data_IF_613180850348
#
_entry.id   IF_613180850348
#
_cell.length_a   1.000
_cell.length_b   1.000
_cell.length_c   1.000
_cell.angle_alpha   90.00
_cell.angle_beta   90.00
_cell.angle_gamma   90.00
#
_symmetry.space_group_name_H-M   'P 1'
#
loop_
_entity.id
_entity.type
_entity.pdbx_description
1 polymer ?
#
# COMPACT_ATOMS: atom_id res chain seq x y z
N UNK A 1 -11.66 -7.22 -10.11
CA UNK A 1 -11.35 -8.21 -9.30
C UNK A 1 -10.36 -7.40 -8.52
N UNK A 2 -9.12 -7.21 -8.97
CA UNK A 2 -8.49 -6.62 -8.19
C UNK A 2 -8.31 -6.00 -7.41
N UNK A 3 -9.16 -5.10 -7.14
CA UNK A 3 -9.69 -3.93 -6.06
C UNK A 3 -10.90 -4.93 -5.03
N UNK A 4 -11.69 -5.72 -5.56
CA UNK A 4 -12.27 -6.82 -4.55
C UNK A 4 -11.52 -7.60 -3.13
N UNK A 5 -10.23 -8.24 -3.98
CA UNK A 5 -9.30 -8.72 -3.16
C UNK A 5 -8.81 -7.83 -1.73
N UNK A 6 -8.32 -6.57 -2.37
CA UNK A 6 -7.45 -5.76 -1.79
C UNK A 6 -8.61 -4.96 -0.70
N UNK A 7 -9.60 -4.89 -1.00
CA UNK A 7 -10.66 -4.62 0.03
C UNK A 7 -11.62 -5.53 1.25
N UNK A 8 -11.21 -6.20 0.58
CA UNK A 8 -11.44 -7.36 1.98
C UNK A 8 -10.39 -7.59 2.76
N UNK A 9 -9.48 -7.70 2.39
CA UNK A 9 -8.22 -7.31 3.73
C UNK A 9 -7.92 -6.08 4.62
N UNK A 10 -8.28 -5.47 3.60
CA UNK A 10 -8.47 -3.57 4.08
C UNK A 10 -9.82 -3.77 5.19
N UNK A 11 -10.87 -4.22 5.03
CA UNK A 11 -12.06 -4.14 5.75
C UNK A 11 -11.81 -5.32 6.72
N UNK A 12 -10.89 -6.45 6.74
CA UNK A 12 -10.42 -6.97 7.98
C UNK A 12 -9.78 -6.23 8.87
N UNK A 13 -8.56 -5.25 8.44
CA UNK A 13 -8.05 -4.49 9.20
C UNK A 13 -8.93 -3.43 9.91
N UNK A 14 -9.83 -2.90 9.57
CA UNK A 14 -10.84 -1.99 10.19
C UNK A 14 -11.42 -2.78 11.05
N UNK A 15 -12.07 -3.90 10.83
CA UNK A 15 -12.96 -4.97 11.40
C UNK A 15 -12.70 -4.93 13.42
N UNK A 16 -11.23 -5.58 13.16
CA UNK A 16 -10.10 -6.18 14.16
C UNK A 16 -10.43 -5.04 15.33
N UNK A 17 -10.94 -3.36 15.38
CA UNK A 17 -10.83 -2.42 16.22
C UNK A 17 -12.18 -2.26 16.95
N UNK A 18 -12.77 -3.21 16.85
CA UNK A 18 -14.51 -3.07 17.61
C UNK A 18 -14.68 -4.01 18.29
N UNK A 19 -14.10 -3.76 19.75
CA UNK A 19 -14.49 -4.22 20.88
C UNK A 19 -15.29 -3.65 21.76
N UNK A 20 -16.71 -3.33 21.56
CA UNK A 20 -17.84 -2.99 22.30
C UNK A 20 -17.41 -1.39 22.52
N UNK A 21 -18.32 -0.49 22.12
CA UNK A 21 -18.68 0.60 21.98
C UNK A 21 -19.94 0.62 21.57
N UNK A 22 -21.24 1.21 22.63
CA UNK A 22 -22.38 1.41 21.93
C UNK A 22 -22.79 2.31 21.18
N UNK A 23 -23.96 2.14 20.39
CA UNK A 23 -24.55 2.81 19.06
C UNK A 23 -24.35 4.29 18.77
N UNK A 24 -23.05 4.94 18.91
CA UNK A 24 -22.93 6.47 18.42
C UNK A 24 -22.57 6.04 17.25
N UNK A 25 -22.47 7.19 16.25
CA UNK A 25 -22.06 7.15 14.80
C UNK A 25 -21.25 6.67 14.85
N UNK A 26 -20.72 5.89 13.55
CA UNK A 26 -19.56 4.96 13.39
C UNK A 26 -18.81 5.99 12.58
N UNK A 27 -17.58 6.62 13.97
CA UNK A 27 -16.32 7.30 13.74
C UNK A 27 -15.62 7.18 12.54
N UNK A 28 -15.43 8.04 11.46
CA UNK A 28 -15.35 7.53 10.56
C UNK A 28 -13.64 7.22 10.71
N UNK A 29 -12.94 6.33 9.83
CA UNK A 29 -11.40 5.87 9.74
C UNK A 29 -10.85 6.65 8.49
N UNK A 30 -9.92 7.51 9.14
CA UNK A 30 -8.71 7.99 8.24
C UNK A 30 -7.11 6.74 8.26
N UNK A 31 -7.86 6.56 6.43
CA UNK A 31 -6.52 5.50 6.16
C UNK A 31 -6.26 6.02 5.24
N UNK A 32 -4.30 5.62 5.31
CA UNK A 32 -3.56 6.69 4.72
C UNK A 32 -2.59 5.25 3.67
N UNK A 33 -2.63 5.98 2.37
CA UNK A 33 -2.00 5.09 1.67
C UNK A 33 -0.43 5.70 1.21
N UNK A 34 0.27 5.52 1.72
CA UNK A 34 1.76 5.40 1.35
C UNK A 34 2.22 4.83 0.45
N UNK A 35 2.79 5.51 -0.84
CA UNK A 35 2.92 4.60 -1.82
C UNK A 35 3.71 5.44 -2.85
N UNK A 36 3.59 5.15 -3.79
CA UNK A 36 5.09 5.79 -5.41
C UNK A 36 3.61 6.01 -5.96
N UNK A 37 3.62 6.16 -7.41
CA UNK A 37 3.21 6.50 -8.63
C UNK A 37 1.08 5.57 -8.72
N UNK A 38 1.89 4.56 -8.07
CA UNK A 38 0.31 3.62 -8.28
C UNK A 38 -0.23 4.26 -7.48
N UNK A 39 0.00 4.24 -5.94
CA UNK A 39 -0.88 4.92 -4.95
C UNK A 39 -1.21 6.66 -5.23
N UNK A 40 0.16 7.34 -5.77
CA UNK A 40 -0.53 8.65 -6.20
C UNK A 40 -1.79 8.83 -7.66
N UNK A 41 -1.29 7.83 -8.50
CA UNK A 41 -2.91 8.13 -9.59
C UNK A 41 -1.94 8.57 -10.55
N UNK A 42 -0.70 8.26 -10.92
CA UNK A 42 0.20 8.90 -12.47
C UNK A 42 -0.50 8.27 -13.78
N UNK A 43 -0.77 9.83 -14.19
CA UNK A 43 -1.29 9.61 -15.66
C UNK A 43 -3.08 9.70 -15.67
N UNK A 44 -3.70 10.08 -14.46
CA UNK A 44 -4.95 9.34 -14.16
C UNK A 44 -5.55 10.96 -13.78
N UNK A 45 -7.23 11.35 -14.40
CA UNK A 45 -7.40 12.20 -13.60
C UNK A 45 -7.49 11.77 -11.67
N UNK A 46 -7.11 12.77 -11.27
CA UNK A 46 -7.43 12.83 -9.68
C UNK A 46 -8.82 11.73 -9.06
N UNK A 47 -10.15 11.57 -9.75
CA UNK A 47 -10.93 10.65 -8.93
C UNK A 47 -10.86 9.50 -9.39
N UNK A 48 -9.94 9.02 -10.66
CA UNK A 48 -9.77 7.70 -11.11
C UNK A 48 -8.36 7.32 -10.70
N UNK A 49 -7.81 7.95 -9.75
CA UNK A 49 -6.38 7.28 -8.93
C UNK A 49 -6.88 6.32 -8.11
N UNK A 50 -5.67 5.76 -7.30
CA UNK A 50 -6.44 4.43 -6.28
C UNK A 50 -7.06 4.74 -5.51
N UNK A 51 -6.63 5.87 -4.36
CA UNK A 51 -6.99 6.52 -3.16
C UNK A 51 -8.41 7.25 -3.54
N UNK A 52 -8.74 7.37 -3.99
CA UNK A 52 -10.71 8.22 -4.19
C UNK A 52 -11.31 6.66 -4.73
N UNK A 53 -11.03 5.56 -5.81
CA UNK A 53 -11.60 4.68 -6.36
C UNK A 53 -11.81 3.74 -5.00
N UNK A 54 -10.67 3.48 -4.06
CA UNK A 54 -10.90 2.69 -2.96
C UNK A 54 -11.19 3.37 -1.84
N UNK A 55 -11.58 4.09 -1.92
CA UNK A 55 -12.49 5.07 -0.53
C UNK A 55 -14.26 4.72 -1.25
N UNK A 56 -14.15 5.08 -2.27
CA UNK A 56 -15.40 5.27 -3.17
C UNK A 56 -16.26 4.09 -2.99
N UNK A 57 -15.59 2.38 -3.33
CA UNK A 57 -15.52 1.22 -2.96
C UNK A 57 -15.75 1.02 -1.71
N UNK A 58 -15.13 1.00 -0.57
CA UNK A 58 -15.12 0.96 0.86
C UNK A 58 -16.46 2.02 1.33
N UNK A 59 -16.82 3.18 1.30
CA UNK A 59 -18.51 3.62 1.62
C UNK A 59 -19.42 2.92 0.94
N UNK A 60 -18.75 2.57 -0.13
CA UNK A 60 -20.16 1.65 -1.17
C UNK A 60 -20.84 0.40 -0.66
N UNK A 61 -19.95 -0.42 0.61
CA UNK A 61 -19.64 -1.23 1.40
C UNK A 61 -20.37 -0.58 3.04
N UNK A 62 -20.63 0.10 2.92
CA UNK A 62 -20.67 1.16 4.29
C UNK A 62 -19.98 1.24 5.48
N UNK A 63 -18.73 0.97 5.29
CA UNK A 63 -17.66 1.51 6.27
C UNK A 63 -17.34 3.10 5.88
N UNK A 64 -17.30 3.86 7.03
CA UNK A 64 -17.21 5.42 7.45
C UNK A 64 -15.80 5.15 7.29
N UNK A 65 -15.41 5.78 5.56
CA UNK A 65 -13.90 5.74 5.86
C UNK A 65 -13.39 7.07 4.90
N UNK A 66 -12.42 7.33 5.37
CA UNK A 66 -11.29 8.94 4.13
C UNK A 66 -10.41 8.03 4.39
N UNK A 67 -9.89 8.02 2.83
CA UNK A 67 -8.69 7.75 2.24
C UNK A 67 -7.73 8.99 1.65
N UNK A 68 -6.08 8.79 2.44
CA UNK A 68 -5.59 9.99 2.12
C UNK A 68 -4.83 9.30 1.53
N UNK A 69 -4.50 10.16 -0.14
CA UNK A 69 -3.51 9.90 -1.15
C UNK A 69 -2.19 10.28 -0.30
N UNK A 70 -1.32 9.15 0.16
CA UNK A 70 0.25 9.43 0.50
C UNK A 70 0.74 8.83 -0.77
N UNK A 71 0.65 8.45 -1.77
CA UNK A 71 1.12 8.48 -3.11
C UNK A 71 2.26 9.46 -3.57
N UNK A 72 3.50 9.29 -4.09
CA UNK A 72 4.27 10.51 -4.68
C UNK A 72 5.09 9.93 -5.87
N UNK A 73 4.61 9.85 -7.12
CA UNK A 73 5.75 9.47 -8.38
C UNK A 73 6.97 9.66 -8.15
N UNK A 74 7.23 8.12 -8.38
CA UNK A 74 8.82 7.89 -8.60
C UNK A 74 9.46 7.56 -6.82
N UNK A 75 9.03 7.73 -5.85
CA UNK A 75 9.26 7.20 -4.47
C UNK A 75 10.13 5.94 -4.28
N UNK A 76 10.83 5.96 -3.71
CA UNK A 76 11.74 4.85 -3.35
C UNK A 76 11.07 4.26 -2.13
N UNK A 77 11.44 3.24 -1.18
CA UNK A 77 11.19 2.84 0.23
C UNK A 77 12.04 3.86 0.76
N UNK A 78 12.58 4.22 0.61
CA UNK A 78 14.16 5.31 1.06
C UNK A 78 12.98 7.03 1.10
N UNK A 79 12.45 7.36 -0.20
CA UNK A 79 11.90 8.45 -0.31
C UNK A 79 10.52 8.55 0.39
N UNK A 80 9.82 7.41 0.55
CA UNK A 80 8.26 7.36 1.58
C UNK A 80 9.12 7.44 3.03
N UNK A 81 9.83 6.48 3.65
CA UNK A 81 10.41 6.87 4.90
C UNK A 81 10.55 8.29 5.34
N UNK A 82 11.58 8.71 4.35
CA UNK A 82 11.92 9.73 4.82
C UNK A 82 10.96 11.05 4.71
N UNK A 83 9.87 10.95 4.07
CA UNK A 83 8.15 11.80 4.15
C UNK A 83 7.30 10.92 4.75
N UNK A 84 7.97 9.69 5.42
CA UNK A 84 6.45 9.24 6.95
C UNK A 84 5.89 10.31 7.68
N UNK A 85 6.63 10.75 8.46
CA UNK A 85 6.17 11.62 9.75
C UNK A 85 5.25 13.17 8.98
N UNK A 86 5.30 13.19 7.98
CA UNK A 86 4.52 14.39 7.42
C UNK A 86 3.59 13.95 6.31
N UNK A 87 3.81 12.63 6.15
CA UNK A 87 2.84 12.00 4.87
C UNK A 87 1.66 11.76 5.75
N UNK A 88 1.60 10.81 6.56
CA UNK A 88 1.11 10.50 7.85
C UNK A 88 0.35 11.28 8.65
N UNK A 89 -0.82 11.56 8.56
CA UNK A 89 -1.10 12.45 9.71
C UNK A 89 -1.77 11.95 10.94
N UNK A 90 -1.90 13.02 12.09
CA UNK A 90 -1.66 12.35 13.28
C UNK A 90 -3.43 11.49 13.82
N UNK A 91 -3.63 11.89 12.89
CA UNK A 91 -5.55 11.46 13.33
C UNK A 91 -5.56 9.88 11.97
N UNK A 92 -4.47 9.61 11.35
CA UNK A 92 -4.58 8.50 11.30
C UNK A 92 -4.79 7.14 11.95
N UNK A 93 -6.04 6.36 11.74
CA UNK A 93 -5.97 5.22 12.01
C UNK A 93 -5.27 4.09 11.52
N UNK A 94 -5.52 3.68 10.16
CA UNK A 94 -4.24 2.67 9.43
C UNK A 94 -3.92 3.43 8.11
N UNK A 95 -3.27 2.34 7.66
CA UNK A 95 -2.16 2.63 6.83
C UNK A 95 -2.04 1.40 5.45
N UNK A 96 -1.86 1.68 4.53
CA UNK A 96 -1.54 0.85 3.48
C UNK A 96 -0.06 1.68 2.80
N UNK A 97 1.17 0.29 3.12
CA UNK A 97 1.82 0.54 2.83
C UNK A 97 2.53 -0.01 1.48
N UNK A 98 2.46 0.91 0.43
CA UNK A 98 2.90 0.40 -0.72
C UNK A 98 4.33 1.28 -1.55
N UNK A 99 5.62 0.71 -1.70
CA UNK A 99 6.69 1.05 -1.79
C UNK A 99 7.38 0.10 -2.21
N UNK A 100 8.15 0.13 -3.51
CA UNK A 100 9.14 -0.58 -3.56
C UNK A 100 9.49 -1.24 -4.62
N UNK A 101 8.40 -0.61 -5.73
CA UNK A 101 8.18 -0.93 -6.98
C UNK A 101 9.68 -0.07 -7.73
N UNK A 102 9.72 1.27 -6.97
CA UNK A 102 11.01 1.73 -8.12
C UNK A 102 12.51 1.78 -7.01
N UNK A 103 12.46 1.27 -5.89
CA UNK A 103 13.71 0.39 -5.62
C UNK A 103 14.37 -0.71 -6.71
N UNK A 104 12.93 -2.17 -6.62
CA UNK A 104 13.44 -2.69 -7.67
C UNK A 104 14.04 -1.98 -9.15
N UNK A 105 12.69 -1.37 -9.93
CA UNK A 105 13.25 -0.87 -11.56
C UNK A 105 14.59 0.06 -11.38
N UNK A 106 15.65 0.31 -9.79
CA UNK A 106 16.58 1.34 -10.11
C UNK A 106 17.73 -0.27 -9.68
N UNK A 107 17.34 -1.15 -9.34
CA UNK A 107 18.08 -2.19 -9.37
C UNK A 107 19.01 -2.06 -7.31
N UNK A 108 17.82 -1.46 -6.50
CA UNK A 108 18.97 -1.07 -5.19
C UNK A 108 18.51 -2.25 -4.47
N UNK A 109 19.42 -2.47 -3.96
CA UNK A 109 20.15 -4.03 -2.57
C UNK A 109 18.56 -3.43 -2.26
N UNK A 110 18.16 -5.22 -2.28
CA UNK A 110 16.60 -5.78 -1.64
C UNK A 110 16.81 -5.73 0.00
N UNK A 111 18.07 -5.32 0.15
CA UNK A 111 18.38 -5.29 2.28
C UNK A 111 18.24 -3.58 2.16
N UNK A 112 18.68 -2.95 1.07
CA UNK A 112 17.94 -1.51 1.48
C UNK A 112 16.55 -1.36 2.02
N UNK A 113 15.61 -1.66 0.62
CA UNK A 113 14.42 -1.83 0.57
C UNK A 113 13.75 -2.80 2.18
N UNK A 114 14.41 -3.85 2.38
CA UNK A 114 13.60 -4.37 3.58
C UNK A 114 13.91 -3.27 4.79
N UNK A 115 15.19 -2.55 5.13
CA UNK A 115 15.71 -1.51 6.26
C UNK A 115 14.32 -0.78 6.22
N UNK A 116 14.38 0.04 5.00
CA UNK A 116 13.53 1.06 5.09
C UNK A 116 11.69 1.02 5.18
N UNK A 117 11.42 -0.41 4.87
CA UNK A 117 9.72 -1.18 5.37
C UNK A 117 9.86 -1.50 6.57
N UNK A 118 10.84 -1.98 7.28
CA UNK A 118 10.86 -2.24 8.85
C UNK A 118 11.06 -0.65 9.19
N UNK A 119 11.86 0.03 9.14
CA UNK A 119 11.18 1.64 10.10
C UNK A 119 10.11 1.98 9.95
N UNK A 120 8.90 1.90 8.16
CA UNK A 120 7.86 2.54 8.16
C UNK A 120 6.68 1.78 9.00
N UNK A 121 6.59 0.25 9.25
CA UNK A 121 6.62 -0.71 9.86
C UNK A 121 6.82 -0.24 11.21
N UNK A 122 7.82 -0.14 12.01
CA UNK A 122 7.91 0.04 13.40
C UNK A 122 7.55 1.52 13.68
N UNK A 123 7.75 2.74 12.72
CA UNK A 123 6.74 4.12 12.98
C UNK A 123 5.37 3.87 13.05
N UNK A 124 4.38 2.94 12.17
CA UNK A 124 3.30 2.76 12.50
C UNK A 124 2.74 2.43 13.17
N UNK A 125 3.64 1.25 13.60
CA UNK A 125 3.30 0.59 15.09
C UNK A 125 3.45 1.47 16.04
N UNK A 126 4.24 2.30 16.46
CA UNK A 126 4.64 3.14 17.53
C UNK A 126 3.36 4.14 17.79
N UNK A 127 2.81 4.42 16.73
CA UNK A 127 1.56 5.34 16.28
C UNK A 127 0.21 4.45 16.67
N UNK A 128 0.22 3.33 16.79
CA UNK A 128 -0.78 2.37 16.76
C UNK A 128 -1.65 2.18 15.46
N UNK A 129 -1.19 2.42 14.29
CA UNK A 129 -2.03 2.31 13.34
C UNK A 129 -2.13 1.11 12.97
N UNK A 130 -3.08 0.24 12.33
CA UNK A 130 -3.45 -0.99 11.73
C UNK A 130 -2.12 -0.90 10.09
N UNK A 131 -1.61 -1.57 9.92
CA UNK A 131 -1.26 -2.27 8.32
C UNK A 131 -1.15 -2.96 7.81
N UNK A 132 -1.59 -2.59 6.31
CA UNK A 132 -2.10 -3.13 5.66
C UNK A 132 -0.28 -2.99 4.65
N UNK A 133 0.76 -4.65 4.57
CA UNK A 133 1.65 -4.07 3.50
C UNK A 133 0.87 -4.80 1.75
N UNK A 134 1.37 -4.06 1.16
CA UNK A 134 1.04 -4.22 -0.38
C UNK A 134 2.40 -4.52 -0.81
N UNK A 135 2.45 -6.10 -1.17
CA UNK A 135 3.65 -6.50 -1.80
C UNK A 135 3.83 -6.42 -3.20
N UNK A 136 5.42 -6.22 -3.46
CA UNK A 136 5.87 -6.09 -4.96
C UNK A 136 6.93 -7.06 -5.46
N UNK A 137 6.92 -7.42 -6.99
CA UNK A 137 7.48 -8.04 -7.03
C UNK A 137 8.62 -6.88 -8.49
N UNK A 138 10.00 -7.39 -8.41
CA UNK A 138 10.72 -7.50 -8.93
C UNK A 138 10.64 -7.56 -10.66
N UNK A 139 11.14 -6.49 -11.27
CA UNK A 139 11.21 -6.96 -12.82
C UNK A 139 11.85 -8.62 -13.42
N UNK A 140 11.80 -9.43 -14.40
CA UNK A 140 12.70 -10.52 -14.55
C UNK A 140 13.62 -10.61 -14.83
N UNK A 141 14.14 -9.06 -15.56
CA UNK A 141 15.46 -8.63 -16.30
C UNK A 141 16.81 -8.07 -14.98
N UNK A 142 16.12 -8.08 -13.66
CA UNK A 142 17.60 -8.50 -12.73
C UNK A 142 18.05 -9.78 -12.38
N UNK A 143 17.30 -10.88 -12.93
CA UNK A 143 17.60 -12.29 -12.71
C UNK A 143 16.87 -12.23 -11.47
N UNK A 144 17.28 -14.02 -11.60
CA UNK A 144 16.52 -14.63 -10.32
C UNK A 144 16.66 -14.43 -8.89
N UNK A 145 18.24 -14.24 -9.01
CA UNK A 145 18.74 -13.90 -7.33
C UNK A 145 18.00 -12.94 -6.99
N UNK A 146 18.16 -11.86 -7.63
CA UNK A 146 17.62 -10.46 -7.22
C UNK A 146 16.05 -10.79 -7.25
N UNK A 147 15.37 -11.33 -7.92
CA UNK A 147 13.67 -11.56 -7.94
C UNK A 147 13.30 -12.30 -6.49
N UNK A 148 14.18 -13.39 -6.10
CA UNK A 148 13.84 -13.83 -4.81
C UNK A 148 13.81 -13.46 -3.80
N UNK A 149 14.93 -12.80 -3.24
CA UNK A 149 15.61 -11.67 -2.75
C UNK A 149 14.38 -10.79 -2.19
N UNK A 150 14.02 -10.17 -4.02
CA UNK A 150 13.30 -9.08 -3.17
C UNK A 150 11.72 -9.50 -2.99
N UNK A 151 11.07 -10.77 -3.68
CA UNK A 151 10.04 -10.98 -3.38
C UNK A 151 9.50 -11.75 -2.05
N UNK A 152 10.71 -11.83 -1.39
CA UNK A 152 10.55 -12.72 -0.12
C UNK A 152 10.80 -11.39 1.53
N UNK A 153 10.88 -10.24 0.51
CA UNK A 153 10.43 -8.59 1.73
C UNK A 153 9.69 -8.65 2.43
N UNK A 154 7.99 -9.16 1.64
CA UNK A 154 6.74 -8.46 2.17
C UNK A 154 6.32 -9.42 3.07
N UNK A 155 6.21 -10.68 2.61
CA UNK A 155 5.95 -12.14 3.35
C UNK A 155 6.58 -12.13 4.31
N UNK A 156 8.24 -11.94 4.70
CA UNK A 156 8.83 -11.59 5.98
C UNK A 156 8.50 -10.90 6.74
N UNK A 157 8.55 -9.60 6.47
CA UNK A 157 7.71 -8.78 7.30
C UNK A 157 6.07 -8.70 7.72
N UNK A 158 5.43 -8.92 6.97
CA UNK A 158 4.26 -9.24 7.35
C UNK A 158 4.15 -10.02 8.36
N UNK A 159 5.09 -11.45 8.36
CA UNK A 159 5.21 -12.24 9.28
C UNK A 159 5.80 -12.10 10.45
N UNK A 160 7.08 -10.88 10.48
CA UNK A 160 7.48 -11.15 11.53
C UNK A 160 7.34 -9.89 12.37
N UNK A 161 6.61 -9.14 11.79
CA UNK A 161 5.43 -7.49 12.80
C UNK A 161 4.48 -8.36 12.83
N UNK A 162 3.44 -9.73 12.00
CA UNK A 162 2.11 -9.67 12.57
C UNK A 162 1.29 -8.69 11.52
N UNK A 163 1.41 -8.12 10.13
CA UNK A 163 1.17 -7.62 9.92
C UNK A 163 -0.06 -8.10 8.74
N UNK A 164 -1.43 -6.90 8.10
CA UNK A 164 -1.70 -7.65 7.25
C UNK A 164 -0.88 -7.70 6.03
N UNK A 165 -1.14 -8.63 4.68
CA UNK A 165 -0.41 -8.86 3.80
C UNK A 165 -0.82 -8.81 2.16
N UNK A 166 -0.84 -7.67 1.50
CA UNK A 166 -1.96 -8.14 -0.05
C UNK A 166 -0.42 -8.45 -0.75
N UNK A 167 -0.37 -9.72 -1.49
CA UNK A 167 0.89 -10.42 -1.83
C UNK A 167 1.54 -9.77 -3.03
N UNK A 168 0.48 -9.20 -4.03
CA UNK A 168 1.48 -8.66 -4.92
C UNK A 168 0.50 -7.37 -4.99
N UNK A 169 0.54 -6.39 -5.64
CA UNK A 169 -0.26 -4.79 -5.17
C UNK A 169 -0.87 -5.37 -7.09
N UNK A 170 0.24 -5.37 -7.76
CA UNK A 170 -0.43 -5.31 -9.18
C UNK A 170 -0.85 -6.80 -9.68
N UNK A 171 -1.24 -7.46 -9.03
CA UNK A 171 -2.31 -8.96 -9.00
C UNK A 171 -2.87 -8.53 -10.34
N UNK A 172 -3.28 -9.24 -11.06
CA UNK A 172 -4.24 -9.42 -12.13
C UNK A 172 -3.63 -8.35 -13.40
N UNK A 173 -3.50 -7.36 -13.01
CA UNK A 173 -3.04 -6.18 -13.77
C UNK A 173 -1.41 -5.81 -14.45
N UNK A 174 -0.60 -6.66 -13.75
CA UNK A 174 0.88 -6.58 -14.42
C UNK A 174 0.89 -7.38 -15.56
N UNK A 175 1.30 -6.73 -16.72
CA UNK A 175 1.73 -7.23 -18.01
C UNK A 175 0.24 -7.30 -19.02
N UNK A 176 -1.07 -6.47 -18.36
CA UNK A 176 -2.02 -6.69 -19.23
C UNK A 176 -2.30 -5.24 -19.86
N UNK A 177 -2.22 -5.02 -21.03
CA UNK A 177 -2.19 -4.29 -21.63
C UNK A 177 -2.98 -3.26 -22.31
N UNK A 178 -4.62 -3.75 -21.96
CA UNK A 178 -5.61 -3.32 -21.86
C UNK A 178 -6.03 -2.72 -20.29
N UNK A 179 -5.16 -3.11 -19.50
CA UNK A 179 -5.34 -2.84 -18.08
C UNK A 179 -4.12 -1.51 -17.65
N UNK A 180 -3.05 -1.17 -18.80
CA UNK A 180 -1.76 -0.61 -18.11
C UNK A 180 -2.12 0.32 -19.02
N UNK A 181 -1.33 1.69 -19.43
CA UNK A 181 -1.67 3.20 -19.49
C UNK A 181 -0.46 2.18 -20.53
N UNK A 182 0.12 3.62 -21.79
CA UNK A 182 0.98 3.18 -22.70
C UNK A 182 2.34 2.61 -22.46
N UNK A 183 2.92 3.12 -21.26
CA UNK A 183 4.29 2.89 -20.71
C UNK A 183 4.20 1.49 -20.15
N UNK A 184 2.97 0.68 -20.31
CA UNK A 184 3.00 -0.69 -19.78
C UNK A 184 3.31 -1.39 -18.30
N UNK A 185 3.28 0.09 -17.10
CA UNK A 185 3.24 -0.39 -15.88
C UNK A 185 2.70 0.18 -15.09
N UNK A 186 1.93 1.43 -15.40
CA UNK A 186 1.07 1.85 -14.56
C UNK A 186 -0.40 1.75 -14.93
N UNK A 187 -1.44 1.08 -14.01
CA UNK A 187 -3.05 0.80 -14.34
C UNK A 187 -3.59 2.23 -14.87
N UNK A 188 -4.88 2.48 -15.88
CA UNK A 188 -5.45 2.42 -16.55
C UNK A 188 -6.70 2.64 -15.88
#
# INVERSE_FOLDING_TARGET
KFLICLCILVASVITLSGAAKAQGARQEVTLVALGDSLTAGYGLAPADGFAPKLETYLRARGLAVRVVNGGVSGDTSSGGLARFDWAVPDEADAIIVELGANDALRGIDPDVTRANLTQIIEKSRARGLQILLAGMLAPPNLGPTYGEAFAAIYPDLARKYNVALYPFFLGGVAAQKSLNLADGIHPN
#
